data_IF_774928361339
#
_entry.id   IF_774928361339
#
_cell.length_a   1.000
_cell.length_b   1.000
_cell.length_c   1.000
_cell.angle_alpha   90.00
_cell.angle_beta   90.00
_cell.angle_gamma   90.00
#
_symmetry.space_group_name_H-M   'P 1'
#
loop_
_entity.id
_entity.type
_entity.pdbx_description
1 polymer ?
#
# COMPACT_ATOMS: atom_id res chain seq x y z
N UNK A 1 67.74 -41.13 -15.18
CA UNK A 1 67.35 -40.02 -14.88
C UNK A 1 66.65 -39.42 -16.35
N UNK A 2 65.67 -39.94 -16.75
CA UNK A 2 65.31 -40.03 -18.59
C UNK A 2 64.01 -39.20 -18.11
N UNK A 3 63.47 -37.81 -18.66
CA UNK A 3 63.02 -38.00 -20.49
C UNK A 3 63.12 -35.91 -20.41
N UNK A 4 63.78 -35.87 -21.73
CA UNK A 4 63.33 -34.55 -22.45
C UNK A 4 61.93 -34.81 -22.99
N UNK A 5 61.78 -33.71 -23.36
CA UNK A 5 60.54 -33.18 -23.83
C UNK A 5 60.61 -33.32 -25.25
N UNK A 6 59.31 -33.49 -26.56
CA UNK A 6 59.17 -33.36 -27.32
C UNK A 6 57.64 -32.40 -27.75
N UNK A 7 57.50 -31.71 -28.46
CA UNK A 7 57.03 -30.80 -29.24
C UNK A 7 55.68 -31.52 -30.53
N UNK A 8 55.22 -31.38 -30.97
CA UNK A 8 54.44 -31.86 -32.18
C UNK A 8 52.58 -32.21 -31.25
N UNK A 9 51.20 -32.06 -31.32
CA UNK A 9 50.95 -31.48 -32.06
C UNK A 9 49.66 -30.63 -32.46
N UNK A 10 49.12 -29.24 -32.92
CA UNK A 10 48.20 -28.54 -33.29
C UNK A 10 47.34 -29.29 -33.80
N UNK A 11 45.85 -29.57 -34.02
CA UNK A 11 44.82 -29.18 -33.87
C UNK A 11 43.36 -29.78 -34.47
N UNK A 12 42.72 -30.34 -33.51
CA UNK A 12 41.25 -30.80 -33.19
C UNK A 12 40.47 -30.22 -32.25
N UNK A 13 40.35 -28.78 -32.23
CA UNK A 13 39.06 -28.55 -31.55
C UNK A 13 38.95 -27.30 -32.54
N UNK A 14 38.17 -27.40 -33.40
CA UNK A 14 37.12 -26.49 -34.34
C UNK A 14 36.05 -27.72 -34.60
N UNK A 15 34.80 -27.40 -34.89
CA UNK A 15 33.62 -27.89 -34.72
C UNK A 15 33.06 -28.28 -33.22
N UNK A 16 31.88 -27.65 -32.86
CA UNK A 16 30.70 -28.34 -32.23
C UNK A 16 30.78 -26.88 -30.47
N UNK A 17 30.31 -25.60 -31.27
CA UNK A 17 30.02 -24.82 -30.28
C UNK A 17 29.09 -23.52 -31.36
N UNK A 18 28.58 -24.46 -31.87
CA UNK A 18 27.21 -23.81 -32.91
C UNK A 18 26.03 -23.95 -32.22
N UNK A 19 25.31 -23.51 -31.20
CA UNK A 19 24.14 -24.21 -30.99
C UNK A 19 23.73 -23.40 -29.41
N UNK A 20 23.48 -21.91 -29.08
CA UNK A 20 22.81 -21.91 -28.32
C UNK A 20 22.11 -20.54 -28.05
N UNK A 21 21.19 -19.96 -29.06
CA UNK A 21 20.67 -18.37 -29.06
C UNK A 21 19.78 -18.66 -27.71
N UNK A 22 20.03 -17.93 -26.53
CA UNK A 22 19.40 -17.25 -25.61
C UNK A 22 18.34 -15.71 -26.39
N UNK A 23 17.31 -16.14 -26.26
CA UNK A 23 16.40 -15.05 -27.17
C UNK A 23 16.40 -14.42 -25.73
N UNK A 24 16.50 -12.82 -25.80
CA UNK A 24 16.69 -11.81 -24.55
C UNK A 24 15.09 -11.60 -24.09
N UNK A 25 14.31 -12.27 -23.55
CA UNK A 25 13.26 -11.13 -23.64
C UNK A 25 13.60 -10.10 -22.45
N UNK A 26 13.16 -8.65 -22.94
CA UNK A 26 12.95 -7.78 -22.03
C UNK A 26 12.19 -7.88 -21.21
N UNK A 27 12.63 -8.06 -20.17
CA UNK A 27 11.97 -8.19 -18.28
C UNK A 27 11.78 -6.89 -18.06
N UNK A 28 10.58 -6.47 -18.50
CA UNK A 28 10.30 -5.19 -17.90
C UNK A 28 10.45 -5.35 -15.95
N UNK A 29 11.12 -4.02 -15.79
CA UNK A 29 11.45 -3.77 -14.76
C UNK A 29 10.41 -3.98 -13.58
N UNK A 30 10.00 -4.88 -12.76
CA UNK A 30 8.87 -5.06 -11.52
C UNK A 30 9.63 -4.92 -10.63
N UNK A 31 9.52 -3.48 -10.24
CA UNK A 31 9.22 -2.72 -8.86
C UNK A 31 9.48 -3.81 -8.02
N UNK A 32 10.64 -3.52 -7.40
CA UNK A 32 11.45 -4.36 -5.80
C UNK A 32 9.97 -4.98 -5.04
N UNK A 33 10.03 -6.03 -5.23
CA UNK A 33 9.05 -7.63 -4.24
C UNK A 33 10.26 -7.82 -3.39
N UNK A 34 11.29 -7.19 -2.90
CA UNK A 34 11.67 -7.37 -1.56
C UNK A 34 10.83 -7.26 -0.08
N UNK A 35 9.99 -8.49 0.10
CA UNK A 35 9.21 -8.92 1.39
C UNK A 35 8.08 -9.71 0.83
N UNK A 36 7.69 -10.24 0.01
CA UNK A 36 6.95 -11.53 -0.34
C UNK A 36 7.28 -12.85 0.26
N UNK A 37 7.82 -12.61 2.01
CA UNK A 37 7.21 -13.94 2.85
C UNK A 37 6.37 -14.66 2.34
N UNK A 38 6.37 -15.81 1.37
CA UNK A 38 5.83 -17.20 0.99
C UNK A 38 4.21 -17.05 1.63
N UNK A 39 3.14 -16.44 1.36
CA UNK A 39 1.98 -16.12 1.56
C UNK A 39 1.24 -17.60 0.96
N UNK A 40 0.86 -18.26 1.93
CA UNK A 40 -0.19 -19.29 1.76
C UNK A 40 -1.04 -18.86 0.82
N UNK A 41 -1.41 -20.07 -0.46
CA UNK A 41 -1.91 -19.98 -1.38
C UNK A 41 -3.61 -20.05 -0.57
N UNK A 42 -4.27 -19.48 -0.58
CA UNK A 42 -5.96 -19.58 -0.42
C UNK A 42 -6.07 -18.74 1.16
N UNK A 43 -4.85 -17.91 1.62
CA UNK A 43 -5.50 -17.50 3.03
C UNK A 43 -6.38 -15.81 2.71
N UNK A 44 -7.55 -15.88 3.70
CA UNK A 44 -8.00 -14.33 3.41
C UNK A 44 -7.37 -12.90 3.66
N UNK A 45 -7.71 -12.11 2.21
CA UNK A 45 -7.17 -10.88 2.54
C UNK A 45 -7.60 -9.38 2.57
N UNK A 46 -7.02 -8.60 2.93
CA UNK A 46 -7.89 -7.51 2.87
C UNK A 46 -6.77 -6.60 1.74
N UNK A 47 -7.53 -5.36 1.08
CA UNK A 47 -6.36 -4.69 -0.16
C UNK A 47 -6.74 -3.35 1.02
N UNK A 48 -5.58 -2.94 1.03
CA UNK A 48 -5.11 -1.30 1.02
C UNK A 48 -4.83 -0.38 -0.04
N UNK A 49 -5.46 0.43 -0.39
CA UNK A 49 -4.81 1.55 -1.44
C UNK A 49 -4.88 2.92 -0.68
N UNK A 50 -3.60 3.36 -1.26
CA UNK A 50 -3.16 4.60 -0.83
C UNK A 50 -3.13 5.53 -1.73
N UNK A 51 -3.69 6.97 -1.50
CA UNK A 51 -3.61 8.11 -2.88
C UNK A 51 -3.32 8.93 -2.42
N UNK A 52 -2.67 9.60 -3.12
CA UNK A 52 -2.01 10.89 -3.05
C UNK A 52 -2.27 11.70 -4.47
N UNK A 53 -2.59 13.14 -3.67
CA UNK A 53 -3.07 13.74 -5.12
C UNK A 53 -1.70 14.39 -6.17
N UNK A 54 -2.14 13.77 -7.52
CA UNK A 54 -1.00 14.05 -8.50
C UNK A 54 -0.12 12.78 -8.62
N UNK A 55 -0.07 11.97 -7.83
CA UNK A 55 0.67 10.66 -7.67
C UNK A 55 -0.45 8.95 -8.20
N UNK A 56 0.36 8.41 -8.65
CA UNK A 56 -0.50 6.90 -9.16
C UNK A 56 -0.65 6.46 -7.50
N UNK A 57 -1.84 5.61 -7.55
CA UNK A 57 -2.11 5.23 -6.42
C UNK A 57 -1.48 3.58 -5.84
N UNK A 58 -1.15 3.53 -4.90
CA UNK A 58 -0.52 2.12 -4.68
C UNK A 58 -1.66 1.31 -3.41
N UNK A 59 -1.14 0.16 -3.90
CA UNK A 59 -2.22 -1.06 -3.25
C UNK A 59 -1.09 -1.95 -3.35
N UNK A 60 -1.40 -2.51 -1.84
CA UNK A 60 -0.82 -3.32 -1.22
C UNK A 60 -2.25 -4.40 -0.75
N UNK A 61 -2.21 -5.71 -0.55
CA UNK A 61 -3.02 -6.98 -0.30
C UNK A 61 -1.56 -7.51 1.47
N UNK A 62 -3.22 -7.45 2.35
CA UNK A 62 -2.68 -7.74 3.44
C UNK A 62 -3.50 -9.05 3.94
N UNK A 63 -2.80 -9.79 4.59
CA UNK A 63 -3.29 -11.14 5.36
C UNK A 63 -4.86 -10.30 6.28
N UNK A 64 -5.67 -10.87 6.53
CA UNK A 64 -6.45 -10.70 7.47
C UNK A 64 -5.65 -10.78 8.92
N UNK A 65 -5.48 -12.47 9.09
CA UNK A 65 -4.55 -12.33 10.15
C UNK A 65 -3.88 -11.30 10.88
N UNK A 66 -2.59 -10.74 10.27
CA UNK A 66 -1.73 -9.90 10.00
C UNK A 66 -2.42 -8.95 10.64
N UNK A 67 -3.58 -8.39 10.09
CA UNK A 67 -4.11 -6.93 10.52
C UNK A 67 -5.48 -7.11 10.64
N UNK A 68 -6.11 -7.33 11.95
CA UNK A 68 -7.82 -7.78 11.45
C UNK A 68 -8.52 -6.51 11.95
N UNK A 69 -7.85 -5.42 12.50
CA UNK A 69 -8.83 -4.70 12.67
C UNK A 69 -7.92 -2.96 11.76
N UNK A 70 -8.50 -2.18 11.74
CA UNK A 70 -8.36 -0.97 10.75
C UNK A 70 -7.36 -0.18 11.18
N UNK A 71 -6.52 0.06 12.42
CA UNK A 71 -5.52 0.38 12.85
C UNK A 71 -4.61 -0.46 12.70
N UNK A 72 -4.46 -1.62 12.85
CA UNK A 72 -3.60 -2.69 12.51
C UNK A 72 -3.06 -2.79 11.20
N UNK A 73 -4.15 -2.72 9.81
CA UNK A 73 -3.90 -2.45 8.46
C UNK A 73 -3.23 -1.15 7.91
N UNK A 74 -3.28 0.33 9.22
CA UNK A 74 -2.74 1.54 8.77
C UNK A 74 -1.12 1.37 9.07
N UNK A 75 -1.18 0.30 10.34
CA UNK A 75 0.21 0.36 10.77
C UNK A 75 0.95 -0.73 10.01
N UNK A 76 0.13 -2.01 9.55
CA UNK A 76 0.99 -2.88 8.28
C UNK A 76 1.22 -2.03 7.16
N UNK A 77 0.11 -1.37 6.44
CA UNK A 77 0.48 -0.73 5.25
C UNK A 77 1.47 0.34 5.52
N UNK A 78 1.98 0.94 6.69
CA UNK A 78 2.73 2.14 6.62
C UNK A 78 2.41 3.25 6.29
N UNK A 79 1.04 3.41 6.52
CA UNK A 79 -0.05 4.59 5.54
C UNK A 79 0.33 5.72 6.92
N UNK A 80 1.04 5.62 8.09
CA UNK A 80 0.64 6.53 9.36
C UNK A 80 2.50 7.16 9.13
N UNK A 81 3.79 5.97 8.48
CA UNK A 81 4.70 6.52 8.13
C UNK A 81 4.73 7.77 6.43
N UNK A 82 3.93 7.09 5.92
CA UNK A 82 3.93 7.81 4.32
C UNK A 82 2.96 9.23 4.26
N UNK A 83 1.99 9.39 5.34
CA UNK A 83 1.45 10.55 5.38
C UNK A 83 1.19 11.01 6.73
N UNK A 84 1.45 11.81 6.76
CA UNK A 84 1.16 12.35 8.43
C UNK A 84 -0.20 12.95 8.51
N UNK A 85 -1.30 13.61 7.46
CA UNK A 85 -2.90 13.27 7.31
C UNK A 85 -3.08 12.36 6.51
N UNK A 86 -4.35 12.23 6.98
CA UNK A 86 -4.85 11.33 6.01
C UNK A 86 -6.42 10.72 6.24
N UNK A 87 -7.34 10.80 5.05
CA UNK A 87 -8.85 9.96 5.43
C UNK A 87 -8.78 8.51 5.04
N UNK A 88 -9.77 7.65 6.01
CA UNK A 88 -9.76 6.53 6.07
C UNK A 88 -11.54 6.00 5.08
N UNK A 89 -11.45 5.53 4.65
CA UNK A 89 -12.88 5.08 4.23
C UNK A 89 -12.48 3.16 3.82
N UNK A 90 -13.72 2.44 4.36
CA UNK A 90 -14.00 1.20 4.15
C UNK A 90 -15.09 0.62 3.16
N UNK A 91 -14.50 -0.08 2.07
CA UNK A 91 -15.32 -0.40 1.29
C UNK A 91 -15.90 -1.97 1.29
N UNK A 92 -16.70 -2.52 1.75
CA UNK A 92 -17.50 -3.73 2.05
C UNK A 92 -18.26 -4.51 1.54
N UNK A 93 -18.11 -5.34 1.15
CA UNK A 93 -18.95 -6.23 -0.46
C UNK A 93 -20.25 -6.50 0.82
N UNK A 94 -21.48 -6.78 0.43
CA UNK A 94 -22.54 -7.13 1.30
C UNK A 94 -22.21 -8.89 1.53
N UNK A 95 -22.94 -9.31 2.49
CA UNK A 95 -23.18 -10.47 2.71
C UNK A 95 -23.74 -11.52 1.90
N UNK A 96 -25.10 -10.89 1.34
CA UNK A 96 -26.17 -11.00 0.36
C UNK A 96 -25.56 -10.50 -1.14
N UNK A 97 -25.64 -11.02 -2.36
CA UNK A 97 -25.88 -10.66 -3.56
C UNK A 97 -26.82 -9.46 -3.90
N UNK A 98 -26.48 -8.71 -4.82
CA UNK A 98 -27.23 -7.59 -5.20
C UNK A 98 -27.92 -6.06 -4.32
N UNK A 99 -26.94 -5.81 -2.98
CA UNK A 99 -26.86 -4.88 -2.36
C UNK A 99 -25.43 -4.43 -2.82
N UNK A 100 -25.56 -2.92 -2.66
CA UNK A 100 -24.58 -2.47 -2.83
C UNK A 100 -23.24 -2.30 -2.17
N UNK A 101 -21.98 -2.22 -2.40
CA UNK A 101 -20.84 -1.90 -1.24
C UNK A 101 -20.94 -1.19 -0.05
N UNK A 102 -21.02 -1.22 1.27
CA UNK A 102 -20.99 -0.83 2.55
C UNK A 102 -19.91 0.57 2.55
N UNK A 103 -20.23 1.86 2.53
CA UNK A 103 -19.02 2.18 3.25
C UNK A 103 -19.05 2.58 4.73
N UNK A 104 -17.80 2.36 5.24
CA UNK A 104 -17.58 2.94 6.40
C UNK A 104 -16.75 3.33 6.54
N UNK A 105 -16.56 5.04 7.46
CA UNK A 105 -16.21 6.30 7.28
C UNK A 105 -15.31 6.18 8.79
N UNK A 106 -14.06 6.21 8.58
CA UNK A 106 -12.93 6.32 10.03
C UNK A 106 -12.45 7.60 10.36
N UNK A 107 -12.02 7.65 11.22
CA UNK A 107 -11.07 9.06 11.76
C UNK A 107 -9.79 8.46 12.29
N UNK A 108 -8.54 9.04 11.39
CA UNK A 108 -7.37 8.96 12.50
C UNK A 108 -6.68 10.13 13.06
N UNK A 109 -6.67 10.09 14.02
CA UNK A 109 -5.80 11.07 14.92
C UNK A 109 -4.86 11.32 14.54
N UNK A 110 -4.12 12.04 13.92
CA UNK A 110 -2.26 12.08 13.57
C UNK A 110 -1.77 12.65 14.68
N UNK A 111 -2.41 13.22 15.93
CA UNK A 111 -1.35 13.65 17.19
C UNK A 111 -0.77 12.33 17.88
N UNK A 112 -2.23 11.73 18.05
CA UNK A 112 -1.77 10.16 18.93
C UNK A 112 -1.55 9.20 17.81
N UNK A 113 -1.67 9.45 16.71
CA UNK A 113 -0.94 8.15 15.60
C UNK A 113 -2.39 6.84 15.53
N UNK A 114 -3.25 7.26 16.70
CA UNK A 114 -4.17 6.05 16.59
C UNK A 114 -5.44 6.50 15.66
N UNK A 115 -6.43 5.61 15.50
CA UNK A 115 -7.66 4.90 15.17
C UNK A 115 -8.53 5.22 16.60
N UNK A 116 -9.67 6.21 16.82
CA UNK A 116 -10.28 5.98 17.87
C UNK A 116 -11.00 4.46 17.99
N UNK A 117 -11.20 3.91 19.34
CA UNK A 117 -11.99 2.23 19.09
C UNK A 117 -13.45 2.77 18.54
N UNK A 118 -14.17 3.32 18.49
CA UNK A 118 -15.68 3.78 17.93
C UNK A 118 -15.52 4.02 16.63
N UNK A 119 -14.73 3.86 15.26
CA UNK A 119 -13.98 4.37 14.12
C UNK A 119 -12.82 2.89 13.88
N UNK A 120 -12.28 2.06 14.93
CA UNK A 120 -11.60 0.89 14.56
C UNK A 120 -12.21 0.13 14.35
N UNK A 121 -13.28 -0.05 13.01
CA UNK A 121 -13.36 -1.50 12.82
C UNK A 121 -12.48 -2.85 12.56
N UNK A 122 -13.45 -3.84 12.94
CA UNK A 122 -12.71 -5.29 12.49
C UNK A 122 -13.14 -5.32 10.88
N UNK A 123 -11.97 -5.57 10.14
CA UNK A 123 -11.73 -5.81 9.36
C UNK A 123 -12.65 -7.58 8.65
N UNK A 124 -12.85 -7.76 7.29
CA UNK A 124 -13.70 -8.63 7.16
C UNK A 124 -12.54 -9.31 5.52
N UNK A 125 -12.99 -10.18 5.37
CA UNK A 125 -11.88 -10.88 4.14
C UNK A 125 -12.41 -10.02 2.57
N UNK A 126 -11.77 -9.37 1.81
CA UNK A 126 -11.97 -8.90 0.86
C UNK A 126 -12.45 -7.50 1.06
N UNK A 127 -12.43 -6.71 2.10
CA UNK A 127 -12.68 -5.73 2.33
C UNK A 127 -11.17 -4.68 1.93
N UNK A 128 -12.02 -3.67 1.28
CA UNK A 128 -11.11 -2.59 0.40
C UNK A 128 -10.88 -1.24 1.47
N UNK A 129 -9.94 -0.90 2.09
CA UNK A 129 -9.33 0.58 2.85
C UNK A 129 -8.77 1.17 1.64
N UNK A 130 -9.45 2.34 1.97
CA UNK A 130 -8.94 3.30 0.87
C UNK A 130 -8.18 4.68 2.19
N UNK A 131 -6.99 4.94 1.84
CA UNK A 131 -6.24 6.07 2.93
C UNK A 131 -5.92 7.16 1.45
N UNK A 132 -6.64 8.24 1.67
CA UNK A 132 -6.42 9.39 1.03
C UNK A 132 -5.87 10.82 2.05
N UNK A 133 -4.33 11.23 1.62
CA UNK A 133 -3.37 11.44 1.81
C UNK A 133 -4.37 13.51 2.22
N UNK A 134 -4.81 13.34 3.42
CA UNK A 134 -5.55 14.91 3.57
C UNK A 134 -4.13 16.13 3.13
N UNK A 135 -4.14 16.94 2.16
CA UNK A 135 -3.34 17.98 1.42
C UNK A 135 -3.20 19.02 2.92
N UNK A 136 -4.15 19.60 4.28
CA UNK A 136 -4.82 20.77 5.11
C UNK A 136 -3.70 20.95 5.75
N UNK A 137 -2.48 22.11 5.21
CA UNK A 137 -1.92 22.27 6.21
C UNK A 137 -1.95 22.96 7.82
N UNK A 138 -1.18 22.79 8.43
CA UNK A 138 -1.09 23.23 9.85
C UNK A 138 -1.72 24.52 9.98
N UNK A 139 -1.07 25.46 8.91
CA UNK A 139 -1.21 26.96 8.97
C UNK A 139 -3.03 27.12 8.81
N UNK A 140 -3.29 26.75 8.30
CA UNK A 140 -5.12 26.59 7.52
C UNK A 140 -6.10 26.16 8.61
N UNK A 141 -5.08 25.12 9.68
CA UNK A 141 -6.22 25.18 10.82
C UNK A 141 -6.14 26.31 12.08
N UNK A 142 -4.45 26.82 12.09
CA UNK A 142 -4.53 27.94 13.06
C UNK A 142 -5.39 29.38 12.56
N UNK A 143 -5.32 29.51 10.89
CA UNK A 143 -6.74 30.49 10.29
C UNK A 143 -7.69 30.19 10.93
N UNK A 144 -8.13 29.02 10.44
CA UNK A 144 -9.68 28.93 10.96
C UNK A 144 -9.86 28.90 12.45
N UNK A 145 -8.65 28.53 13.71
CA UNK A 145 -8.78 29.05 14.92
C UNK A 145 -9.13 30.13 15.41
N UNK A 146 -8.28 31.27 13.82
CA UNK A 146 -8.60 32.43 14.86
C UNK A 146 -9.89 33.23 14.18
N UNK A 147 -10.46 33.02 13.29
CA UNK A 147 -11.34 33.27 12.24
C UNK A 147 -12.67 32.68 13.26
N UNK A 148 -12.27 31.90 13.77
CA UNK A 148 -13.57 30.64 14.41
C UNK A 148 -14.55 31.21 15.57
N UNK A 149 -14.10 32.44 16.12
CA UNK A 149 -14.52 33.07 17.00
C UNK A 149 -15.55 34.26 16.77
N UNK A 150 -15.60 34.40 16.09
CA UNK A 150 -16.61 35.20 15.46
C UNK A 150 -17.26 34.70 13.95
N UNK A 151 -16.96 33.37 13.99
CA UNK A 151 -17.77 32.82 13.06
C UNK A 151 -19.01 31.92 13.81
N UNK A 152 -18.63 31.39 15.03
CA UNK A 152 -19.82 30.93 15.82
C UNK A 152 -20.31 32.27 16.58
N UNK A 153 -19.99 32.93 16.76
CA UNK A 153 -21.04 33.92 16.96
C UNK A 153 -22.32 34.35 15.73
N UNK A 154 -21.53 33.81 14.51
CA UNK A 154 -22.37 34.02 13.61
C UNK A 154 -23.51 32.67 13.18
N UNK A 155 -23.61 31.57 14.05
CA UNK A 155 -24.56 30.61 13.69
C UNK A 155 -23.78 29.38 13.02
N UNK A 156 -23.07 29.31 12.15
CA UNK A 156 -22.11 28.62 11.00
C UNK A 156 -21.83 27.31 11.97
N UNK A 157 -22.22 25.46 11.94
CA UNK A 157 -21.41 25.26 12.52
C UNK A 157 -19.72 24.56 11.79
N UNK A 158 -19.07 23.78 11.95
CA UNK A 158 -17.73 23.75 11.60
C UNK A 158 -18.20 22.49 10.51
N UNK A 159 -17.38 22.40 9.29
CA UNK A 159 -17.48 22.26 8.22
C UNK A 159 -16.80 20.67 8.17
N UNK A 160 -17.40 19.63 8.33
CA UNK A 160 -16.69 17.94 8.66
C UNK A 160 -16.14 18.07 7.23
N UNK A 161 -15.22 18.45 6.62
CA UNK A 161 -14.62 18.01 5.23
C UNK A 161 -13.95 16.31 4.70
N UNK A 162 -14.62 15.46 4.86
CA UNK A 162 -14.21 14.14 4.62
C UNK A 162 -14.45 14.25 2.85
N UNK A 163 -13.21 13.96 1.99
CA UNK A 163 -13.46 13.58 0.72
C UNK A 163 -14.39 12.77 0.70
N UNK A 164 -14.49 11.79 1.56
CA UNK A 164 -15.70 10.78 1.35
C UNK A 164 -17.17 10.99 1.65
#
# INVERSE_FOLDING_TARGET
MNQQLPLFTLPVLAIILLGSGCSTVPQSESVSTQDQAMIPPNQPMIMVEMQESGEASHTQKIPLAAAPTLQAAVERSKANERFDRFHIAVSRLPQHPGLPPQKLVSKYDHRNKQIPFEYDYQLNAGDRIVIVKDPSDTMDDLLGTIVGPMRMAAGREPINRSPF
#
